data_IF_290140028065
#
_entry.id   IF_290140028065
#
_cell.length_a   1.000
_cell.length_b   1.000
_cell.length_c   1.000
_cell.angle_alpha   90.00
_cell.angle_beta   90.00
_cell.angle_gamma   90.00
#
_symmetry.space_group_name_H-M   'P 1'
#
loop_
_entity.id
_entity.type
_entity.pdbx_description
1 polymer ?
#
# COMPACT_ATOMS: atom_id res chain seq x y z
N UNK A 1 -31.67 -7.89 37.16
CA UNK A 1 -30.28 -8.59 37.60
C UNK A 1 -29.58 -7.96 35.51
N UNK A 2 -28.32 -7.59 35.27
CA UNK A 2 -27.53 -7.42 34.37
C UNK A 2 -26.97 -8.65 33.70
N UNK A 3 -27.63 -8.85 32.50
CA UNK A 3 -27.22 -10.11 31.90
C UNK A 3 -25.73 -9.82 31.11
N UNK A 4 -25.22 -11.11 31.62
CA UNK A 4 -23.89 -11.08 31.03
C UNK A 4 -23.51 -11.54 29.86
N UNK A 5 -23.07 -11.30 28.94
CA UNK A 5 -22.57 -12.17 27.70
C UNK A 5 -21.32 -12.33 27.55
N UNK A 6 -20.79 -13.24 27.86
CA UNK A 6 -19.61 -13.25 27.60
C UNK A 6 -18.94 -13.99 26.37
N UNK A 7 -18.22 -13.45 25.13
CA UNK A 7 -17.27 -14.37 23.98
C UNK A 7 -16.37 -15.08 24.40
N UNK A 8 -16.14 -16.09 23.63
CA UNK A 8 -15.24 -17.08 24.15
C UNK A 8 -14.31 -16.56 23.42
N UNK A 9 -13.25 -16.65 24.01
CA UNK A 9 -11.67 -16.27 24.02
C UNK A 9 -10.29 -16.79 24.23
N UNK A 10 -9.02 -16.16 23.87
CA UNK A 10 -7.83 -17.16 24.08
C UNK A 10 -6.89 -16.29 24.15
N UNK A 11 -5.49 -17.18 24.29
CA UNK A 11 -4.47 -16.24 24.00
C UNK A 11 -3.40 -17.39 23.45
N UNK A 12 -2.19 -16.75 23.28
CA UNK A 12 -1.04 -17.26 22.39
C UNK A 12 -0.82 -17.75 20.86
N UNK A 13 -2.78 -18.22 20.62
CA UNK A 13 -2.60 -18.57 19.08
C UNK A 13 -3.75 -18.13 18.98
N UNK A 14 -3.77 -18.40 17.31
CA UNK A 14 -5.20 -17.68 16.69
C UNK A 14 -6.18 -19.26 16.72
N UNK A 15 -7.70 -19.08 17.03
CA UNK A 15 -8.61 -20.08 17.19
C UNK A 15 -8.55 -20.92 16.11
N UNK A 16 -8.25 -22.52 16.53
CA UNK A 16 -8.69 -23.36 15.22
C UNK A 16 -9.73 -23.56 14.81
N UNK A 17 -9.92 -23.96 13.59
CA UNK A 17 -11.79 -23.96 13.32
C UNK A 17 -12.33 -25.24 13.85
N UNK A 18 -11.50 -26.35 14.66
CA UNK A 18 -12.30 -26.96 15.03
C UNK A 18 -12.83 -27.16 16.42
N UNK A 19 -12.20 -25.37 17.16
CA UNK A 19 -12.09 -25.16 17.94
C UNK A 19 -13.35 -23.88 18.23
N UNK A 20 -14.37 -23.63 17.02
CA UNK A 20 -15.40 -23.01 16.70
C UNK A 20 -16.81 -23.54 15.58
N UNK A 21 -17.84 -22.70 16.53
CA UNK A 21 -18.76 -22.78 15.59
C UNK A 21 -19.05 -22.14 14.24
N UNK A 22 -19.87 -22.13 13.46
CA UNK A 22 -20.26 -21.14 12.56
C UNK A 22 -20.52 -19.91 13.09
N UNK A 23 -20.13 -18.80 12.57
CA UNK A 23 -20.63 -17.38 13.02
C UNK A 23 -19.90 -17.10 14.35
N UNK A 24 -19.41 -18.10 15.05
CA UNK A 24 -19.06 -18.23 15.96
C UNK A 24 -18.09 -16.89 16.69
N UNK A 25 -18.15 -15.70 17.19
CA UNK A 25 -17.05 -14.59 17.49
C UNK A 25 -16.01 -15.29 18.84
N UNK A 26 -14.91 -15.27 18.43
CA UNK A 26 -13.44 -15.06 19.22
C UNK A 26 -12.94 -14.65 19.54
N UNK A 27 -12.98 -13.87 20.81
CA UNK A 27 -11.57 -12.85 20.66
C UNK A 27 -10.06 -13.17 21.61
N UNK A 28 -9.09 -12.83 20.94
CA UNK A 28 -7.82 -13.17 21.45
C UNK A 28 -7.32 -11.90 22.44
N UNK A 29 -7.21 -12.12 23.52
CA UNK A 29 -7.03 -11.16 24.42
C UNK A 29 -5.34 -10.73 24.27
N UNK A 30 -4.40 -11.39 24.10
CA UNK A 30 -3.13 -10.83 23.91
C UNK A 30 -3.18 -9.89 22.81
N UNK A 31 -3.12 -9.86 21.68
CA UNK A 31 -3.48 -9.32 20.51
C UNK A 31 -4.56 -8.22 20.09
N UNK A 32 -5.92 -8.54 21.54
CA UNK A 32 -6.66 -7.71 21.02
C UNK A 32 -7.71 -7.98 19.24
N UNK A 33 -7.61 -9.11 18.89
CA UNK A 33 -8.32 -9.76 17.73
C UNK A 33 -9.41 -10.26 17.78
N UNK A 34 -10.17 -10.36 16.91
CA UNK A 34 -11.45 -10.53 16.50
C UNK A 34 -11.46 -11.84 15.61
N UNK A 35 -11.66 -13.45 15.38
CA UNK A 35 -11.77 -14.07 14.45
C UNK A 35 -13.83 -14.20 14.56
N UNK A 36 -14.16 -14.56 13.26
CA UNK A 36 -15.01 -15.77 13.01
C UNK A 36 -14.80 -17.09 12.38
N UNK A 37 -15.76 -17.92 12.25
CA UNK A 37 -15.88 -18.99 11.53
C UNK A 37 -16.46 -18.70 10.19
N UNK A 38 -16.44 -19.05 9.19
CA UNK A 38 -17.08 -18.72 8.13
C UNK A 38 -17.74 -19.42 7.55
N UNK A 39 -18.77 -19.83 6.36
CA UNK A 39 -19.79 -20.37 5.97
C UNK A 39 -18.67 -21.43 5.34
N UNK A 40 -17.30 -21.27 4.77
CA UNK A 40 -16.66 -22.66 4.37
C UNK A 40 -15.94 -23.34 5.18
N UNK A 41 -16.04 -22.62 6.65
CA UNK A 41 -15.41 -23.59 7.68
C UNK A 41 -14.08 -22.93 8.36
N UNK A 42 -13.41 -22.07 7.15
CA UNK A 42 -12.14 -21.76 7.44
C UNK A 42 -12.33 -20.52 8.80
N UNK A 43 -11.38 -19.95 9.54
CA UNK A 43 -11.04 -19.04 10.29
C UNK A 43 -10.62 -17.86 9.51
N UNK A 44 -11.46 -16.44 10.07
CA UNK A 44 -10.81 -15.71 9.38
C UNK A 44 -11.19 -14.67 10.46
N UNK A 45 -9.96 -13.83 10.73
CA UNK A 45 -9.58 -12.23 11.49
C UNK A 45 -10.79 -11.37 11.02
N UNK A 46 -11.35 -10.74 11.65
CA UNK A 46 -11.69 -9.20 11.12
C UNK A 46 -10.87 -8.18 11.68
N UNK A 47 -10.14 -8.51 10.54
CA UNK A 47 -9.69 -6.98 9.77
C UNK A 47 -10.86 -5.90 10.24
N UNK A 48 -10.53 -4.92 11.00
CA UNK A 48 -11.21 -3.75 11.49
C UNK A 48 -10.55 -3.14 9.81
N UNK A 49 -11.55 -2.83 9.04
CA UNK A 49 -11.33 -2.04 7.85
C UNK A 49 -10.71 -0.53 8.08
N UNK A 50 -10.13 -0.47 9.12
CA UNK A 50 -9.22 0.70 9.48
C UNK A 50 -8.16 1.26 9.55
N UNK A 51 -7.56 0.58 7.98
CA UNK A 51 -6.55 1.07 7.51
C UNK A 51 -6.86 2.27 6.54
N UNK A 52 -6.89 3.08 7.45
CA UNK A 52 -7.08 4.59 6.42
C UNK A 52 -5.67 4.29 5.39
N UNK A 53 -5.89 5.30 4.13
CA UNK A 53 -4.65 5.30 3.02
C UNK A 53 -3.33 4.87 3.79
N UNK A 54 -2.56 4.18 3.52
CA UNK A 54 -1.08 3.51 3.90
C UNK A 54 -0.16 4.67 3.27
N UNK A 55 -0.18 6.26 3.32
CA UNK A 55 0.98 6.36 2.53
C UNK A 55 2.17 6.41 2.61
N UNK A 56 3.08 6.14 1.59
CA UNK A 56 4.31 5.89 1.56
C UNK A 56 5.08 6.76 1.21
N UNK A 57 5.89 7.62 1.51
CA UNK A 57 6.83 8.41 1.20
C UNK A 57 7.56 7.57 0.05
N UNK A 58 7.82 8.57 -1.46
CA UNK A 58 8.68 7.14 -2.21
C UNK A 58 9.68 8.31 -2.58
N UNK A 59 10.85 7.99 -3.59
CA UNK A 59 11.93 8.54 -3.53
C UNK A 59 12.47 8.45 -4.82
N UNK A 60 13.20 8.84 -5.81
CA UNK A 60 14.10 8.99 -7.44
C UNK A 60 14.72 8.33 -7.04
N UNK A 61 15.64 7.19 -7.62
CA UNK A 61 16.94 7.05 -8.04
C UNK A 61 17.13 6.81 -9.53
N UNK A 62 18.48 7.02 -9.94
CA UNK A 62 19.02 6.86 -11.66
C UNK A 62 17.97 5.55 -12.17
N UNK A 63 17.27 6.32 -13.35
CA UNK A 63 17.01 4.66 -14.19
C UNK A 63 17.97 3.81 -14.83
N UNK A 64 18.88 3.90 -14.62
CA UNK A 64 20.08 2.91 -15.60
C UNK A 64 21.02 2.14 -14.11
N UNK A 65 21.32 3.04 -13.33
CA UNK A 65 22.16 2.39 -12.01
C UNK A 65 21.57 2.33 -10.62
N UNK A 66 20.60 2.60 -10.47
CA UNK A 66 19.83 3.10 -9.09
C UNK A 66 21.06 3.65 -7.99
N UNK A 67 21.60 4.25 -8.57
CA UNK A 67 22.15 5.36 -7.98
C UNK A 67 21.80 6.81 -7.58
N UNK A 68 22.20 7.79 -7.05
CA UNK A 68 21.32 8.96 -6.73
C UNK A 68 20.70 9.28 -8.04
N UNK A 69 19.39 10.35 -7.46
CA UNK A 69 18.75 10.83 -8.97
C UNK A 69 19.88 11.84 -9.17
N UNK A 70 19.79 12.46 -10.57
CA UNK A 70 20.19 13.44 -11.45
C UNK A 70 19.19 13.83 -11.46
N UNK A 71 19.33 15.78 -11.68
CA UNK A 71 18.55 16.48 -12.33
C UNK A 71 19.41 17.23 -13.52
N UNK A 72 18.86 17.87 -14.35
CA UNK A 72 17.50 17.36 -14.64
C UNK A 72 17.42 16.57 -15.73
N UNK A 73 16.12 15.39 -15.62
CA UNK A 73 15.92 13.92 -15.91
C UNK A 73 14.59 13.76 -16.33
N UNK A 74 14.04 13.02 -16.83
CA UNK A 74 12.95 12.43 -16.84
C UNK A 74 12.15 11.15 -16.65
N UNK A 75 13.56 10.56 -16.48
CA UNK A 75 13.06 8.83 -16.23
C UNK A 75 14.03 8.48 -14.86
N UNK A 76 13.01 8.10 -13.91
CA UNK A 76 13.83 7.57 -12.70
C UNK A 76 13.45 6.08 -12.38
N UNK A 77 13.93 5.84 -11.38
CA UNK A 77 13.45 4.21 -10.67
C UNK A 77 12.71 5.15 -9.06
N UNK A 78 11.89 4.51 -9.00
CA UNK A 78 10.81 4.47 -7.56
C UNK A 78 11.78 3.65 -6.85
N UNK A 79 11.81 4.49 -5.80
CA UNK A 79 11.60 3.36 -4.17
C UNK A 79 11.35 4.04 -3.07
N UNK A 80 11.43 2.92 -2.12
CA UNK A 80 10.90 3.44 -0.66
C UNK A 80 11.43 4.43 -0.27
N UNK A 81 11.62 5.72 0.17
CA UNK A 81 12.40 7.09 1.17
C UNK A 81 13.13 6.36 1.82
N UNK A 82 14.53 6.53 1.87
CA UNK A 82 15.57 5.96 2.69
C UNK A 82 15.99 4.72 2.10
N UNK A 83 15.53 3.67 1.29
CA UNK A 83 16.28 2.63 0.67
C UNK A 83 16.48 3.16 -0.86
N UNK A 84 17.55 1.49 -1.21
CA UNK A 84 17.79 1.24 -2.65
C UNK A 84 16.39 0.14 -3.36
N UNK A 85 15.48 -0.05 -2.44
CA UNK A 85 14.71 -1.34 -3.06
C UNK A 85 13.63 -0.52 -4.21
N UNK A 86 13.67 -0.91 -4.98
CA UNK A 86 12.60 -0.51 -6.29
C UNK A 86 11.25 -0.95 -5.74
N UNK A 87 10.08 0.12 -6.10
CA UNK A 87 9.06 -0.23 -6.06
C UNK A 87 8.24 -0.51 -7.34
N UNK A 88 7.44 -1.28 -7.57
CA UNK A 88 6.65 -1.69 -8.53
C UNK A 88 4.84 -1.28 -8.57
N UNK A 89 4.52 -0.01 -8.39
CA UNK A 89 2.95 0.35 -8.16
C UNK A 89 2.14 -0.33 -9.31
N UNK A 90 1.25 -1.03 -8.88
CA UNK A 90 0.29 -1.73 -9.42
C UNK A 90 -0.17 -0.92 -11.03
N UNK A 91 -0.46 0.44 -10.74
CA UNK A 91 -1.17 1.73 -11.54
C UNK A 91 -0.40 3.21 -11.35
N UNK A 92 -0.42 3.93 -12.21
CA UNK A 92 0.32 5.03 -12.51
C UNK A 92 -0.98 5.77 -11.63
N UNK A 93 -2.27 6.06 -11.42
CA UNK A 93 -3.14 6.17 -10.81
C UNK A 93 -3.31 6.23 -9.01
N UNK A 94 -2.45 5.36 -8.60
CA UNK A 94 -2.25 4.47 -7.34
C UNK A 94 -0.66 5.57 -6.85
N UNK A 95 -0.08 6.15 -7.94
CA UNK A 95 0.62 7.75 -7.03
C UNK A 95 0.01 8.80 -7.00
N UNK A 96 0.49 9.55 -5.98
CA UNK A 96 -0.16 11.18 -5.94
C UNK A 96 1.85 11.60 -6.19
N UNK A 97 1.61 12.47 -7.34
CA UNK A 97 2.73 12.88 -8.14
C UNK A 97 2.74 14.73 -8.16
N UNK A 98 3.44 15.33 -7.32
CA UNK A 98 3.90 16.75 -7.10
C UNK A 98 4.77 17.36 -7.81
N UNK A 99 5.23 18.37 -8.60
CA UNK A 99 6.35 18.96 -8.87
C UNK A 99 6.05 20.15 -8.95
N UNK A 100 7.41 20.70 -7.98
CA UNK A 100 7.11 22.27 -7.52
C UNK A 100 5.38 22.51 -7.19
N UNK A 101 4.84 21.44 -6.46
CA UNK A 101 3.66 22.09 -5.87
C UNK A 101 2.14 21.74 -6.95
N UNK A 102 2.53 21.55 -8.23
CA UNK A 102 1.76 21.31 -9.27
C UNK A 102 1.53 19.85 -9.29
N UNK A 103 0.47 19.06 -9.00
CA UNK A 103 0.20 17.71 -9.17
C UNK A 103 0.26 17.17 -10.50
N UNK A 104 0.77 15.96 -11.13
CA UNK A 104 1.26 15.54 -12.30
C UNK A 104 -0.27 14.46 -12.27
N UNK A 105 -0.77 14.76 -13.75
CA UNK A 105 -1.50 13.40 -14.05
C UNK A 105 -1.26 12.52 -14.83
N UNK A 106 -1.60 10.90 -14.09
CA UNK A 106 -1.19 9.95 -14.18
C UNK A 106 -1.90 9.67 -15.80
N UNK A 107 -0.90 8.84 -16.24
CA UNK A 107 -1.15 7.94 -17.90
C UNK A 107 -1.32 6.39 -17.38
N UNK A 108 -1.67 5.95 -18.62
CA UNK A 108 -1.90 4.85 -17.96
C UNK A 108 -1.01 3.87 -19.24
N UNK A 109 -0.13 4.38 -19.83
CA UNK A 109 0.61 4.13 -21.00
C UNK A 109 2.16 3.18 -19.98
N UNK A 110 3.11 2.71 -20.87
CA UNK A 110 4.41 2.53 -20.42
C UNK A 110 5.34 3.46 -21.01
N UNK A 111 4.68 3.98 -21.80
CA UNK A 111 5.80 5.12 -23.17
C UNK A 111 5.93 6.24 -21.86
N UNK A 112 6.88 7.22 -22.44
CA UNK A 112 7.01 8.70 -21.71
C UNK A 112 5.73 9.93 -22.52
N UNK A 113 5.29 9.66 -21.35
CA UNK A 113 3.82 10.80 -22.01
C UNK A 113 3.70 12.01 -22.66
N UNK A 114 2.93 12.62 -23.01
CA UNK A 114 2.88 13.89 -23.66
C UNK A 114 2.73 15.00 -22.01
N UNK A 115 2.07 14.61 -21.03
CA UNK A 115 2.28 15.47 -20.17
C UNK A 115 2.00 14.39 -18.85
N UNK A 116 2.36 15.20 -17.80
CA UNK A 116 2.49 13.87 -16.49
C UNK A 116 3.34 12.96 -16.17
N UNK A 117 3.15 12.12 -15.85
CA UNK A 117 3.45 10.85 -15.88
C UNK A 117 3.26 9.53 -16.12
N UNK A 118 3.93 8.13 -16.25
CA UNK A 118 3.46 6.96 -16.55
C UNK A 118 4.53 6.37 -16.07
N UNK A 119 4.11 5.06 -15.97
CA UNK A 119 5.23 4.24 -15.13
C UNK A 119 5.58 2.59 -15.94
N UNK A 120 6.47 2.41 -16.15
CA UNK A 120 6.96 0.90 -16.78
C UNK A 120 7.92 0.45 -15.80
N UNK A 121 7.22 -0.49 -15.05
CA UNK A 121 7.78 -1.34 -13.64
C UNK A 121 8.20 -0.81 -12.86
N UNK A 122 9.24 -0.52 -12.00
CA UNK A 122 9.58 -0.09 -11.42
C UNK A 122 10.05 1.88 -11.65
N UNK A 123 9.82 1.90 -12.76
CA UNK A 123 10.56 3.09 -13.96
C UNK A 123 9.31 4.33 -14.01
N UNK A 124 9.51 5.37 -13.23
CA UNK A 124 8.17 6.53 -13.76
C UNK A 124 8.94 7.45 -14.68
N UNK A 125 8.24 7.92 -15.73
CA UNK A 125 8.98 8.68 -16.50
C UNK A 125 7.57 10.04 -17.03
N UNK A 126 8.64 10.81 -17.04
CA UNK A 126 7.83 12.08 -17.03
C UNK A 126 7.95 13.04 -18.35
N UNK A 127 6.27 13.43 -18.63
CA UNK A 127 6.33 14.33 -20.11
C UNK A 127 7.80 14.98 -20.52
N UNK A 128 8.45 15.75 -19.49
CA UNK A 128 9.24 16.54 -19.60
C UNK A 128 10.53 16.35 -18.17
N UNK A 129 11.46 16.80 -18.47
CA UNK A 129 12.80 16.83 -17.76
C UNK A 129 12.21 17.59 -16.55
N UNK A 130 12.59 16.94 -15.32
CA UNK A 130 11.97 17.58 -13.97
C UNK A 130 13.84 17.90 -13.45
N UNK A 131 13.48 19.44 -12.88
CA UNK A 131 14.95 20.13 -12.69
C UNK A 131 15.12 19.54 -11.03
N UNK A 132 13.87 19.23 -10.36
CA UNK A 132 14.59 19.01 -8.93
C UNK A 132 13.51 17.98 -8.94
N UNK A 133 14.11 17.35 -7.30
CA UNK A 133 13.34 15.75 -7.01
C UNK A 133 11.66 16.33 -6.67
N UNK A 134 11.03 15.44 -7.12
CA UNK A 134 9.19 16.28 -6.99
C UNK A 134 8.93 15.06 -5.30
N UNK A 135 7.91 15.93 -4.91
CA UNK A 135 6.99 15.36 -3.87
C UNK A 135 6.24 13.66 -4.20
N UNK A 136 5.82 12.50 -3.94
CA UNK A 136 5.76 11.42 -4.21
C UNK A 136 5.23 10.84 -3.44
N UNK A 137 3.89 10.40 -3.48
CA UNK A 137 3.36 9.37 -2.84
C UNK A 137 2.60 8.44 -3.06
N UNK A 138 2.89 7.10 -2.66
CA UNK A 138 1.80 5.78 -2.56
C UNK A 138 0.73 5.95 -1.81
N UNK A 139 -0.16 5.88 -2.72
CA UNK A 139 -1.41 5.75 -2.36
C UNK A 139 -1.64 4.27 -2.48
N UNK A 140 -1.93 3.19 -1.84
CA UNK A 140 -2.12 1.78 -1.58
C UNK A 140 -3.40 2.38 -0.96
N UNK A 141 -4.54 1.99 -1.93
CA UNK A 141 -5.69 1.73 -1.95
C UNK A 141 -5.95 0.58 -0.77
N UNK A 142 -6.57 0.69 0.10
CA UNK A 142 -7.38 -0.82 0.67
C UNK A 142 -8.58 -1.18 0.04
N UNK A 143 -8.73 -1.47 -1.27
CA UNK A 143 -9.93 -1.93 -1.84
C UNK A 143 -9.37 -3.33 -2.18
N UNK A 144 -9.47 -4.23 -1.58
CA UNK A 144 -9.37 -5.95 -2.41
C UNK A 144 -10.88 -5.97 -3.11
#
# INVERSE_FOLDING_TARGET
MANTIKIKRGSGSDPAASDMVLGEPVLRTDTAELFFKKDDGSVAKVSGGGGGPDFKYLALRNAANNGAASFPNADFTLVTSGTTSAIIPTAANTLLVSVNGVIQKPNTGTSTPSQGFALSGSTIKFGANISAAPDLFFIKSQVA
#
